data_IF_222563306963
#
_entry.id   IF_222563306963
#
_cell.length_a   1.000
_cell.length_b   1.000
_cell.length_c   1.000
_cell.angle_alpha   90.00
_cell.angle_beta   90.00
_cell.angle_gamma   90.00
#
_symmetry.space_group_name_H-M   'P 1'
#
loop_
_entity.id
_entity.type
_entity.pdbx_description
1 polymer ?
#
# COMPACT_ATOMS: atom_id res chain seq x y z
N UNK A 1 5.89 -9.51 11.79
CA UNK A 1 4.02 -9.95 10.72
C UNK A 1 4.70 -8.92 9.54
N UNK A 2 4.07 -9.10 8.27
CA UNK A 2 4.37 -8.67 7.51
C UNK A 2 4.81 -6.70 7.59
N UNK A 3 3.66 -6.25 8.82
CA UNK A 3 3.38 -4.64 8.86
C UNK A 3 5.09 -3.86 9.36
N UNK A 4 5.56 -5.20 9.86
CA UNK A 4 7.24 -4.34 11.06
C UNK A 4 8.13 -5.05 9.74
N UNK A 5 7.81 -5.51 8.68
CA UNK A 5 8.87 -5.64 7.75
C UNK A 5 8.92 -4.82 6.74
N UNK A 6 7.90 -3.90 6.90
CA UNK A 6 7.44 -3.40 5.24
C UNK A 6 7.28 -3.47 4.07
N UNK A 7 6.67 -4.76 4.03
CA UNK A 7 6.35 -5.53 2.69
C UNK A 7 5.02 -5.68 2.82
N UNK A 8 4.13 -5.40 1.42
CA UNK A 8 3.46 -5.45 0.87
C UNK A 8 3.22 -6.98 0.18
N UNK A 9 2.02 -8.04 0.40
CA UNK A 9 1.74 -9.02 -0.47
C UNK A 9 0.78 -9.06 -1.10
N UNK A 10 0.56 -8.83 -2.49
CA UNK A 10 -0.09 -9.36 -3.41
C UNK A 10 -0.54 -10.41 -3.67
N UNK A 11 -1.29 -11.38 -3.26
CA UNK A 11 -1.96 -12.12 -3.64
C UNK A 11 -2.63 -12.96 -4.08
N UNK A 12 -2.24 -14.02 -5.35
CA UNK A 12 -3.07 -13.84 -6.37
C UNK A 12 -4.06 -15.11 -5.73
N UNK A 13 -5.16 -15.41 -5.30
CA UNK A 13 -6.29 -16.63 -4.62
C UNK A 13 -6.90 -17.24 -5.66
N UNK A 14 -6.46 -17.58 -6.80
CA UNK A 14 -7.08 -17.85 -8.05
C UNK A 14 -6.90 -19.94 -8.12
N UNK A 15 -5.76 -19.90 -7.58
CA UNK A 15 -5.42 -21.24 -7.16
C UNK A 15 -5.33 -21.36 -5.57
N UNK A 16 -5.72 -21.58 -4.21
CA UNK A 16 -5.54 -21.45 -3.23
C UNK A 16 -4.39 -22.66 -3.17
N UNK A 17 -4.22 -23.88 -3.80
CA UNK A 17 -3.35 -25.26 -3.31
C UNK A 17 -2.02 -24.45 -3.94
N UNK A 18 -1.68 -23.47 -5.37
CA UNK A 18 -0.68 -23.00 -5.81
C UNK A 18 -0.50 -21.18 -5.31
N UNK A 19 -0.55 -21.24 -4.47
CA UNK A 19 -0.26 -19.65 -4.14
C UNK A 19 0.91 -18.76 -5.15
N UNK A 20 0.17 -18.32 -5.87
CA UNK A 20 1.28 -17.29 -6.64
C UNK A 20 1.00 -15.72 -6.06
N UNK A 21 2.30 -15.81 -5.01
CA UNK A 21 2.43 -13.86 -4.05
C UNK A 21 3.89 -13.38 -4.54
N UNK A 22 3.15 -12.22 -4.74
CA UNK A 22 4.30 -11.20 -5.19
C UNK A 22 4.50 -10.23 -4.06
N UNK A 23 5.43 -10.01 -3.52
CA UNK A 23 5.94 -9.68 -2.76
C UNK A 23 6.60 -8.34 -3.03
N UNK A 24 6.28 -6.95 -1.89
CA UNK A 24 6.65 -5.62 -2.41
C UNK A 24 7.20 -4.98 -1.30
N UNK A 25 8.64 -4.51 -1.83
CA UNK A 25 8.75 -3.93 -0.64
C UNK A 25 8.68 -2.26 -0.43
N UNK A 26 7.96 -1.39 1.11
CA UNK A 26 7.88 -0.75 0.86
C UNK A 26 8.69 0.32 2.06
N UNK A 27 8.03 0.70 2.64
CA UNK A 27 8.65 1.39 3.98
C UNK A 27 8.54 0.45 5.40
N UNK A 28 9.03 0.46 6.59
CA UNK A 28 8.38 -0.24 7.78
C UNK A 28 6.90 0.61 8.42
N UNK A 29 6.55 -0.02 9.67
CA UNK A 29 5.55 0.29 9.46
C UNK A 29 3.97 0.59 9.41
N UNK A 30 3.77 -0.44 8.02
CA UNK A 30 2.53 -0.17 7.68
C UNK A 30 1.41 -0.65 7.98
N UNK A 31 0.39 0.46 7.81
CA UNK A 31 -0.77 0.17 8.80
C UNK A 31 -2.37 0.38 8.10
N UNK A 32 -2.56 0.99 7.89
CA UNK A 32 -3.67 1.44 7.02
C UNK A 32 -4.00 2.44 5.92
N UNK A 33 -4.39 2.00 4.90
CA UNK A 33 -4.72 2.68 3.74
C UNK A 33 -6.09 2.41 2.82
N UNK A 34 -6.16 2.58 1.36
CA UNK A 34 -7.22 2.54 0.74
C UNK A 34 -6.71 2.43 -0.42
N UNK A 35 -7.51 2.14 -1.75
CA UNK A 35 -7.68 2.58 -3.23
C UNK A 35 -7.99 3.97 -3.21
N UNK A 36 -6.90 4.47 -4.93
CA UNK A 36 -7.18 5.22 -5.78
C UNK A 36 -9.06 5.22 -5.84
N UNK A 37 -9.49 6.38 -6.52
CA UNK A 37 -10.50 6.14 -7.30
C UNK A 37 -10.80 5.40 -8.36
N UNK A 38 -9.82 5.26 -9.03
CA UNK A 38 -9.34 4.57 -10.33
C UNK A 38 -9.38 2.93 -9.90
N UNK A 39 -9.14 2.62 -8.67
CA UNK A 39 -9.04 1.45 -8.02
C UNK A 39 -7.56 0.65 -8.72
N UNK A 40 -6.81 1.32 -8.98
CA UNK A 40 -5.67 0.77 -9.64
C UNK A 40 -4.05 0.83 -8.59
N UNK A 41 -4.62 1.82 -7.83
CA UNK A 41 -3.24 2.61 -6.88
C UNK A 41 -4.02 1.97 -5.61
N UNK A 42 -3.36 1.36 -4.53
CA UNK A 42 -3.08 1.38 -3.55
C UNK A 42 -2.21 2.12 -2.65
N UNK A 43 -2.60 2.69 -1.52
CA UNK A 43 -1.95 3.77 -0.97
C UNK A 43 -2.36 3.22 0.51
N UNK A 44 -0.93 3.27 1.00
CA UNK A 44 -0.98 2.99 2.30
C UNK A 44 0.20 3.36 2.97
N UNK A 45 -0.36 3.88 4.75
CA UNK A 45 0.50 4.78 5.36
C UNK A 45 1.38 4.06 6.16
N UNK A 46 2.74 3.87 5.83
CA UNK A 46 4.44 3.77 6.26
C UNK A 46 4.12 4.62 7.91
N UNK A 47 3.14 4.68 8.79
CA UNK A 47 2.72 5.64 9.61
C UNK A 47 4.24 5.81 10.81
N UNK A 48 5.08 5.17 11.28
CA UNK A 48 6.05 5.41 11.91
C UNK A 48 7.25 5.86 11.27
N UNK A 49 7.10 5.66 9.48
CA UNK A 49 7.89 6.30 9.17
C UNK A 49 7.98 7.42 8.57
N UNK A 50 6.67 8.17 8.97
CA UNK A 50 5.66 9.55 8.10
C UNK A 50 6.08 9.03 6.40
N UNK A 51 5.39 8.53 6.20
CA UNK A 51 5.51 8.01 4.34
C UNK A 51 3.82 7.52 4.36
N UNK A 52 3.53 7.42 3.42
CA UNK A 52 2.78 6.63 1.82
C UNK A 52 3.44 6.29 1.40
N UNK A 53 2.97 4.50 1.05
CA UNK A 53 4.07 3.71 0.03
C UNK A 53 2.64 3.37 -0.93
N UNK A 54 3.16 3.59 -2.37
CA UNK A 54 1.71 3.77 -3.53
C UNK A 54 2.34 2.77 -4.22
N UNK A 55 1.36 1.45 -4.42
CA UNK A 55 1.64 0.27 -4.72
C UNK A 55 0.72 0.38 -6.33
N UNK A 56 1.06 0.23 -7.45
CA UNK A 56 0.68 0.03 -9.02
C UNK A 56 0.14 -1.89 -8.93
N UNK A 57 -1.09 -2.03 -8.85
CA UNK A 57 -1.64 -3.47 -8.36
C UNK A 57 -1.75 -3.95 -9.87
N UNK A 58 -1.79 -3.34 -10.97
CA UNK A 58 -1.67 -3.73 -12.50
C UNK A 58 -0.51 -4.49 -12.42
N UNK A 59 0.40 -4.22 -12.32
CA UNK A 59 1.66 -4.19 -12.89
C UNK A 59 2.38 -4.71 -11.45
N UNK A 60 1.78 -4.91 -9.85
CA UNK A 60 2.25 -5.61 -8.30
C UNK A 60 3.83 -4.92 -8.25
N UNK A 61 3.88 -3.72 -8.58
CA UNK A 61 5.04 -3.02 -7.91
C UNK A 61 4.43 -1.71 -7.01
N UNK A 62 5.77 -1.25 -6.32
CA UNK A 62 5.87 0.36 -5.87
C UNK A 62 5.70 1.17 -6.32
N UNK A 63 5.40 1.80 -6.97
CA UNK A 63 4.96 3.35 -7.59
C UNK A 63 5.88 4.43 -7.72
N UNK A 64 5.60 4.47 -5.88
CA UNK A 64 5.94 5.91 -5.48
C UNK A 64 5.96 5.89 -3.50
N UNK A 65 6.95 5.56 -3.10
CA UNK A 65 6.98 6.00 -1.68
C UNK A 65 6.84 7.91 -1.37
N UNK A 66 5.62 8.09 -0.72
CA UNK A 66 5.79 9.53 -0.32
C UNK A 66 6.02 10.26 0.83
N UNK A 67 6.69 10.95 1.01
CA UNK A 67 6.55 11.76 2.45
C UNK A 67 5.72 12.85 2.90
N UNK A 68 5.74 12.52 3.67
CA UNK A 68 4.04 13.20 5.13
C UNK A 68 4.44 13.71 6.06
N UNK A 69 3.31 14.45 6.75
CA UNK A 69 3.50 14.61 8.24
C UNK A 69 3.70 13.58 9.38
N UNK A 70 3.71 13.92 10.63
CA UNK A 70 4.09 13.22 11.36
C UNK A 70 2.97 11.96 11.71
N UNK A 71 3.11 10.75 11.66
CA UNK A 71 2.56 9.71 11.85
C UNK A 71 0.84 9.40 10.72
N UNK A 72 0.66 9.47 9.85
CA UNK A 72 -0.42 9.32 8.78
C UNK A 72 -1.10 8.34 9.14
N UNK A 73 -2.69 8.64 9.21
CA UNK A 73 -3.41 7.57 9.80
C UNK A 73 -5.06 7.53 8.86
N UNK A 74 -4.82 7.74 7.51
CA UNK A 74 -5.80 8.03 6.62
C UNK A 74 -7.00 6.89 6.79
N UNK A 75 -7.11 5.77 7.78
CA UNK A 75 -8.21 5.22 7.18
C UNK A 75 -8.21 4.50 6.00
N UNK A 76 -9.11 4.63 5.28
CA UNK A 76 -9.38 4.08 3.90
C UNK A 76 -8.98 5.49 3.02
N UNK A 77 -8.25 6.59 3.49
CA UNK A 77 -8.19 7.93 2.55
C UNK A 77 -9.39 8.43 2.23
N UNK A 78 -9.91 9.42 1.31
CA UNK A 78 -10.73 10.16 0.77
C UNK A 78 -10.26 10.74 -0.60
N UNK A 79 -11.35 10.33 -1.55
CA UNK A 79 -10.74 11.01 -3.08
C UNK A 79 -11.88 11.59 -3.60
N UNK A 80 -11.18 12.87 -3.99
CA UNK A 80 -12.05 13.51 -4.62
C UNK A 80 -11.46 14.60 -5.66
N UNK A 81 -11.83 14.98 -6.93
CA UNK A 81 -11.46 15.87 -7.76
C UNK A 81 -11.33 17.40 -7.16
N UNK A 82 -10.37 18.13 -6.78
CA UNK A 82 -9.89 19.02 -6.68
C UNK A 82 -10.35 20.09 -7.50
N UNK A 83 -10.51 21.34 -7.22
CA UNK A 83 -11.03 22.09 -8.32
C UNK A 83 -9.54 23.06 -8.93
#
# INVERSE_FOLDING_TARGET
NVKETGKILLVNYKDIRNLNITEIEAAKYLHDGGWDASKRYFLVAANQSNKIAVVDTKVGKLAALVDVDKIPHPGRGANFVHP
#
